data_IF_296740140051
#
_entry.id   IF_296740140051
#
_cell.length_a   1.000
_cell.length_b   1.000
_cell.length_c   1.000
_cell.angle_alpha   90.00
_cell.angle_beta   90.00
_cell.angle_gamma   90.00
#
_symmetry.space_group_name_H-M   'P 1'
#
loop_
_entity.id
_entity.type
_entity.pdbx_description
1 polymer ?
2 non-polymer ?
3 water ?
#
# COMPACT_ATOMS: atom_id res chain seq x y z
N UNK A 1 -4.88 -28.06 17.23
CA UNK A 1 -3.47 -27.74 17.02
C UNK A 1 -3.30 -26.60 16.03
N UNK A 2 -4.28 -26.45 15.14
CA UNK A 2 -4.31 -25.41 14.13
C UNK A 2 -3.81 -24.04 14.65
N UNK A 3 -4.46 -23.56 15.70
CA UNK A 3 -4.09 -22.30 16.32
C UNK A 3 -2.68 -22.37 16.92
N UNK A 4 -2.41 -23.49 17.59
CA UNK A 4 -1.14 -23.69 18.28
C UNK A 4 0.02 -23.77 17.28
N UNK A 5 -0.27 -24.30 16.10
CA UNK A 5 0.71 -24.39 15.04
C UNK A 5 1.08 -23.01 14.49
N UNK A 6 0.08 -22.19 14.21
CA UNK A 6 0.37 -20.84 13.71
C UNK A 6 1.18 -20.06 14.75
N UNK A 7 0.85 -20.22 16.04
CA UNK A 7 1.58 -19.56 17.11
C UNK A 7 3.04 -20.00 17.14
N UNK A 8 3.27 -21.30 17.06
CA UNK A 8 4.64 -21.81 17.15
C UNK A 8 5.43 -21.40 15.93
N UNK A 9 4.78 -21.41 14.77
CA UNK A 9 5.44 -20.96 13.55
C UNK A 9 5.85 -19.51 13.69
N UNK A 10 4.91 -18.66 14.14
CA UNK A 10 5.23 -17.23 14.37
C UNK A 10 6.36 -17.06 15.40
N UNK A 11 6.30 -17.86 16.44
CA UNK A 11 7.35 -17.85 17.48
C UNK A 11 8.74 -18.07 16.86
N UNK A 12 8.82 -18.90 15.83
CA UNK A 12 10.09 -19.15 15.16
C UNK A 12 10.61 -18.00 14.28
N UNK A 13 9.80 -16.97 14.06
CA UNK A 13 10.28 -15.83 13.26
C UNK A 13 10.32 -14.50 13.99
N UNK A 14 9.40 -14.28 14.92
CA UNK A 14 9.35 -13.00 15.63
C UNK A 14 10.50 -12.89 16.61
N UNK A 15 10.74 -11.68 17.08
CA UNK A 15 11.70 -11.43 18.13
C UNK A 15 11.12 -11.89 19.46
N UNK A 16 11.99 -12.29 20.40
CA UNK A 16 11.53 -12.75 21.72
C UNK A 16 11.03 -11.63 22.60
N UNK A 17 10.14 -11.97 23.53
CA UNK A 17 9.68 -11.04 24.56
C UNK A 17 8.30 -10.41 24.38
N UNK A 18 7.95 -9.61 25.38
CA UNK A 18 6.71 -8.87 25.38
C UNK A 18 7.08 -7.39 25.28
N UNK A 19 6.81 -6.78 24.12
CA UNK A 19 7.15 -5.36 23.92
C UNK A 19 6.33 -4.41 24.81
N UNK A 20 5.16 -4.86 25.30
CA UNK A 20 4.37 -4.06 26.22
C UNK A 20 5.20 -3.67 27.43
N UNK A 21 6.16 -4.50 27.83
CA UNK A 21 6.97 -4.13 28.97
C UNK A 21 7.95 -2.97 28.69
N UNK A 22 8.07 -2.55 27.43
CA UNK A 22 8.99 -1.45 27.08
C UNK A 22 8.28 -0.24 26.46
N UNK A 23 6.98 -0.35 26.26
CA UNK A 23 6.21 0.74 25.68
C UNK A 23 5.21 1.32 26.67
N UNK A 24 5.04 2.65 26.62
CA UNK A 24 4.02 3.38 27.38
C UNK A 24 3.01 4.10 26.46
N UNK A 25 1.84 4.38 27.02
CA UNK A 25 0.90 5.37 26.45
C UNK A 25 0.47 5.10 25.01
N UNK A 26 -0.21 3.97 24.83
CA UNK A 26 -0.74 3.55 23.53
C UNK A 26 -1.89 4.43 23.09
N UNK A 27 -1.88 4.78 21.82
CA UNK A 27 -2.94 5.58 21.20
C UNK A 27 -3.32 4.93 19.89
N UNK A 28 -4.56 4.44 19.79
CA UNK A 28 -5.02 3.86 18.53
C UNK A 28 -5.08 4.94 17.45
N UNK A 29 -4.56 4.62 16.27
CA UNK A 29 -4.55 5.61 15.19
C UNK A 29 -5.15 5.08 13.88
N UNK A 30 -5.35 3.77 13.77
CA UNK A 30 -5.89 3.24 12.54
C UNK A 30 -6.23 1.77 12.54
N UNK A 31 -6.60 1.30 11.35
CA UNK A 31 -7.04 -0.06 11.13
C UNK A 31 -6.52 -0.50 9.77
N UNK A 32 -5.68 -1.53 9.73
CA UNK A 32 -5.12 -1.97 8.48
C UNK A 32 -5.70 -3.26 7.96
N UNK A 33 -5.02 -3.84 6.97
CA UNK A 33 -5.44 -5.08 6.33
C UNK A 33 -5.84 -6.18 7.34
N UNK A 34 -4.96 -6.46 8.28
CA UNK A 34 -5.13 -7.62 9.17
C UNK A 34 -5.17 -7.29 10.66
N UNK A 35 -5.14 -6.00 11.00
CA UNK A 35 -5.21 -5.61 12.40
C UNK A 35 -5.23 -4.11 12.58
N UNK A 36 -5.23 -3.65 13.83
CA UNK A 36 -5.30 -2.23 14.13
C UNK A 36 -3.88 -1.69 14.25
N UNK A 37 -3.74 -0.38 14.16
CA UNK A 37 -2.44 0.26 14.33
C UNK A 37 -2.52 1.29 15.47
N UNK A 38 -1.51 1.28 16.31
CA UNK A 38 -1.42 2.18 17.47
C UNK A 38 -0.04 2.82 17.45
N UNK A 39 0.09 3.97 18.10
CA UNK A 39 1.41 4.48 18.40
C UNK A 39 1.65 4.39 19.90
N UNK A 40 2.93 4.47 20.27
CA UNK A 40 3.29 4.37 21.67
C UNK A 40 4.69 4.96 21.86
N UNK A 41 5.06 5.14 23.13
CA UNK A 41 6.37 5.69 23.48
C UNK A 41 7.34 4.60 23.91
N UNK A 42 8.51 4.54 23.27
CA UNK A 42 9.58 3.67 23.78
C UNK A 42 10.13 4.31 25.05
N UNK A 43 9.87 3.68 26.19
CA UNK A 43 10.20 4.28 27.49
C UNK A 43 11.67 4.70 27.66
N UNK A 44 12.60 3.82 27.30
CA UNK A 44 14.03 4.06 27.54
C UNK A 44 14.58 5.27 26.78
N UNK A 45 13.99 5.56 25.61
CA UNK A 45 14.55 6.56 24.73
C UNK A 45 13.69 7.80 24.49
N UNK A 46 12.41 7.72 24.82
CA UNK A 46 11.50 8.82 24.53
C UNK A 46 11.00 8.90 23.09
N UNK A 47 11.34 7.91 22.26
CA UNK A 47 10.92 7.93 20.86
C UNK A 47 9.54 7.31 20.66
N UNK A 48 8.85 7.75 19.60
CA UNK A 48 7.53 7.23 19.28
C UNK A 48 7.62 6.25 18.13
N UNK A 49 6.92 5.13 18.27
CA UNK A 49 6.85 4.13 17.22
C UNK A 49 5.38 3.84 16.91
N UNK A 50 5.12 3.24 15.75
CA UNK A 50 3.79 2.72 15.48
C UNK A 50 3.83 1.21 15.66
N UNK A 51 2.69 0.63 15.99
CA UNK A 51 2.58 -0.81 16.13
C UNK A 51 1.32 -1.33 15.44
N UNK A 52 1.49 -2.30 14.55
CA UNK A 52 0.35 -3.00 13.96
C UNK A 52 0.10 -4.30 14.74
N UNK A 53 -1.15 -4.55 15.08
CA UNK A 53 -1.50 -5.64 15.99
C UNK A 53 -2.51 -6.53 15.32
N UNK A 54 -2.15 -7.78 15.11
CA UNK A 54 -2.99 -8.68 14.34
C UNK A 54 -3.36 -9.91 15.16
N UNK A 55 -4.63 -9.97 15.55
CA UNK A 55 -5.10 -11.09 16.37
C UNK A 55 -5.21 -12.34 15.49
N UNK A 56 -4.50 -13.40 15.87
CA UNK A 56 -4.60 -14.68 15.16
C UNK A 56 -6.03 -15.20 15.04
N UNK A 57 -6.84 -15.01 16.08
CA UNK A 57 -8.20 -15.58 16.12
C UNK A 57 -9.23 -14.80 15.31
N UNK A 58 -8.91 -13.58 14.91
CA UNK A 58 -9.83 -12.77 14.11
C UNK A 58 -9.41 -12.68 12.64
N UNK A 59 -8.79 -13.72 12.12
CA UNK A 59 -8.35 -13.69 10.72
C UNK A 59 -9.18 -14.61 9.84
N UNK A 60 -9.54 -14.13 8.66
CA UNK A 60 -10.16 -14.96 7.64
C UNK A 60 -9.11 -15.92 7.08
N UNK A 61 -7.87 -15.46 7.04
CA UNK A 61 -6.79 -16.23 6.46
C UNK A 61 -5.52 -16.02 7.30
N UNK A 62 -5.29 -16.89 8.27
CA UNK A 62 -4.24 -16.64 9.24
C UNK A 62 -2.84 -16.58 8.63
N UNK A 63 -2.63 -17.30 7.54
CA UNK A 63 -1.28 -17.37 6.95
C UNK A 63 -0.82 -16.02 6.36
N UNK A 64 -1.75 -15.07 6.24
CA UNK A 64 -1.40 -13.74 5.76
C UNK A 64 -0.43 -13.04 6.71
N UNK A 65 -0.54 -13.36 8.01
CA UNK A 65 0.33 -12.75 9.01
C UNK A 65 1.83 -12.95 8.75
N UNK A 66 2.18 -13.99 7.99
CA UNK A 66 3.58 -14.22 7.64
C UNK A 66 4.17 -13.14 6.72
N UNK A 67 3.30 -12.38 6.07
CA UNK A 67 3.75 -11.49 4.99
C UNK A 67 4.73 -10.41 5.40
N UNK A 68 4.37 -9.64 6.42
CA UNK A 68 5.25 -8.59 6.91
C UNK A 68 6.51 -9.17 7.55
N UNK A 69 6.36 -10.28 8.26
CA UNK A 69 7.48 -10.85 9.03
C UNK A 69 8.35 -11.87 8.28
N UNK A 70 7.84 -12.44 7.18
CA UNK A 70 8.68 -13.30 6.36
C UNK A 70 9.10 -12.62 5.05
N UNK A 71 8.12 -12.24 4.24
CA UNK A 71 8.41 -11.66 2.93
C UNK A 71 9.13 -10.33 3.11
N UNK A 72 8.66 -9.54 4.07
CA UNK A 72 9.17 -8.18 4.23
C UNK A 72 10.22 -8.04 5.33
N UNK A 73 10.74 -9.17 5.80
CA UNK A 73 11.74 -9.14 6.87
C UNK A 73 12.97 -8.32 6.50
N UNK A 74 13.35 -7.43 7.43
CA UNK A 74 14.42 -6.42 7.24
C UNK A 74 14.58 -5.87 5.81
N UNK A 75 13.46 -5.37 5.29
CA UNK A 75 13.43 -4.75 3.99
C UNK A 75 13.64 -3.25 4.20
N UNK A 76 14.50 -2.65 3.38
CA UNK A 76 14.88 -1.25 3.59
C UNK A 76 14.86 -0.50 2.27
N UNK A 77 14.09 0.59 2.24
CA UNK A 77 13.99 1.43 1.04
C UNK A 77 13.44 2.77 1.50
N UNK A 78 13.89 3.85 0.87
CA UNK A 78 13.52 5.20 1.31
C UNK A 78 12.03 5.46 1.15
N UNK A 79 11.36 4.65 0.33
CA UNK A 79 9.93 4.85 0.08
C UNK A 79 9.09 3.70 0.64
N UNK A 80 9.64 2.99 1.61
CA UNK A 80 8.90 1.91 2.27
C UNK A 80 8.96 2.11 3.78
N UNK A 81 7.80 2.03 4.46
CA UNK A 81 7.75 2.15 5.91
C UNK A 81 8.76 1.21 6.52
N UNK A 82 9.58 1.75 7.41
CA UNK A 82 10.61 0.97 8.06
C UNK A 82 10.06 0.20 9.27
N UNK A 83 10.17 -1.12 9.21
CA UNK A 83 9.76 -1.97 10.31
C UNK A 83 10.96 -2.28 11.17
N UNK A 84 10.77 -2.26 12.49
CA UNK A 84 11.89 -2.46 13.38
C UNK A 84 11.96 -3.90 13.88
N UNK A 85 10.85 -4.39 14.43
CA UNK A 85 10.79 -5.69 15.09
C UNK A 85 9.39 -6.27 14.98
N UNK A 86 9.29 -7.54 15.34
CA UNK A 86 8.00 -8.18 15.45
C UNK A 86 7.95 -9.00 16.72
N UNK A 87 6.75 -9.21 17.25
CA UNK A 87 6.62 -9.95 18.51
C UNK A 87 5.34 -10.74 18.52
N UNK A 88 5.31 -11.79 19.32
CA UNK A 88 4.08 -12.52 19.56
C UNK A 88 3.57 -12.18 20.96
N UNK A 89 2.41 -11.52 21.01
CA UNK A 89 1.84 -11.05 22.26
C UNK A 89 0.48 -11.70 22.46
N UNK A 90 0.42 -12.71 23.34
CA UNK A 90 -0.77 -13.53 23.45
C UNK A 90 -1.07 -14.12 22.07
N UNK A 91 -2.30 -14.00 21.61
CA UNK A 91 -2.67 -14.44 20.27
C UNK A 91 -2.41 -13.40 19.17
N UNK A 92 -1.78 -12.28 19.53
CA UNK A 92 -1.57 -11.20 18.57
C UNK A 92 -0.13 -11.10 18.07
N UNK A 93 0.01 -10.90 16.76
CA UNK A 93 1.32 -10.63 16.19
C UNK A 93 1.48 -9.12 16.17
N UNK A 94 2.56 -8.62 16.75
CA UNK A 94 2.81 -7.19 16.74
C UNK A 94 4.00 -6.85 15.86
N UNK A 95 3.85 -5.85 15.01
CA UNK A 95 4.96 -5.37 14.19
C UNK A 95 5.24 -3.96 14.63
N UNK A 96 6.43 -3.73 15.14
CA UNK A 96 6.79 -2.41 15.62
C UNK A 96 7.54 -1.68 14.50
N UNK A 97 7.14 -0.44 14.22
CA UNK A 97 7.72 0.28 13.07
C UNK A 97 7.84 1.78 13.35
N UNK A 98 8.51 2.50 12.45
CA UNK A 98 8.64 3.95 12.59
C UNK A 98 7.26 4.60 12.51
N UNK A 99 7.12 5.73 13.17
CA UNK A 99 5.86 6.49 13.19
C UNK A 99 5.91 7.53 12.09
N UNK A 100 4.95 7.48 11.17
CA UNK A 100 4.85 8.43 10.06
C UNK A 100 3.83 9.47 10.43
N UNK A 101 4.30 10.69 10.66
CA UNK A 101 3.46 11.70 11.29
C UNK A 101 2.50 12.46 10.36
N UNK A 102 2.70 12.34 9.05
CA UNK A 102 1.86 13.06 8.11
C UNK A 102 0.54 12.37 7.80
N UNK A 103 0.32 11.20 8.39
CA UNK A 103 -0.87 10.42 8.11
C UNK A 103 -0.88 9.84 6.71
N UNK A 104 -2.08 9.48 6.24
CA UNK A 104 -2.26 8.78 4.99
C UNK A 104 -2.70 9.70 3.87
N UNK A 105 -2.45 9.27 2.64
CA UNK A 105 -2.81 10.05 1.45
C UNK A 105 -4.33 10.18 1.30
N UNK A 106 -5.05 9.16 1.76
CA UNK A 106 -6.51 9.15 1.70
C UNK A 106 -7.12 10.44 2.25
N UNK A 107 -6.62 10.91 3.38
CA UNK A 107 -7.14 12.12 3.98
C UNK A 107 -6.94 13.31 3.06
N UNK A 108 -5.85 13.29 2.31
CA UNK A 108 -5.58 14.36 1.34
C UNK A 108 -6.51 14.31 0.12
N UNK A 109 -6.62 13.16 -0.53
CA UNK A 109 -7.44 13.08 -1.74
C UNK A 109 -8.94 13.27 -1.47
N UNK A 110 -9.41 12.96 -0.26
CA UNK A 110 -10.82 13.14 0.06
C UNK A 110 -11.16 14.59 0.43
N UNK A 111 -10.14 15.39 0.78
CA UNK A 111 -10.38 16.75 1.25
C UNK A 111 -9.79 17.87 0.40
N UNK A 112 -8.90 17.55 -0.53
CA UNK A 112 -8.32 18.60 -1.38
C UNK A 112 -8.10 18.12 -2.81
N UNK A 113 -7.65 19.06 -3.63
CA UNK A 113 -7.32 18.80 -5.02
C UNK A 113 -5.80 18.92 -5.19
N UNK A 114 -5.13 17.79 -5.39
CA UNK A 114 -3.69 17.82 -5.62
C UNK A 114 -3.39 18.40 -6.99
N UNK A 115 -2.29 19.13 -7.10
CA UNK A 115 -1.83 19.57 -8.41
C UNK A 115 -0.89 18.49 -8.99
N UNK A 116 -0.54 18.62 -10.27
CA UNK A 116 0.17 17.55 -11.00
C UNK A 116 1.60 17.40 -10.52
N UNK A 117 2.12 18.47 -9.97
CA UNK A 117 3.45 18.46 -9.37
C UNK A 117 3.41 17.53 -8.18
N UNK A 118 2.35 17.66 -7.37
CA UNK A 118 2.22 16.83 -6.18
C UNK A 118 1.89 15.41 -6.58
N UNK A 119 1.03 15.26 -7.58
CA UNK A 119 0.66 13.94 -8.04
C UNK A 119 1.92 13.21 -8.56
N UNK A 120 2.70 13.90 -9.40
CA UNK A 120 3.91 13.31 -9.95
C UNK A 120 4.89 12.87 -8.85
N UNK A 121 4.99 13.67 -7.79
CA UNK A 121 5.90 13.38 -6.69
C UNK A 121 5.51 12.10 -5.98
N UNK A 122 4.21 11.92 -5.79
CA UNK A 122 3.68 10.72 -5.16
C UNK A 122 3.92 9.49 -6.03
N UNK A 123 3.62 9.62 -7.31
CA UNK A 123 3.82 8.51 -8.24
C UNK A 123 5.28 8.09 -8.32
N UNK A 124 6.16 9.07 -8.43
CA UNK A 124 7.59 8.80 -8.53
C UNK A 124 8.02 7.99 -7.32
N UNK A 125 7.61 8.44 -6.15
CA UNK A 125 8.00 7.77 -4.91
C UNK A 125 7.49 6.33 -4.88
N UNK A 126 6.25 6.14 -5.29
CA UNK A 126 5.67 4.82 -5.23
C UNK A 126 6.32 3.92 -6.27
N UNK A 127 6.56 4.47 -7.45
CA UNK A 127 7.19 3.70 -8.52
C UNK A 127 8.60 3.26 -8.16
N UNK A 128 9.32 4.11 -7.42
CA UNK A 128 10.65 3.76 -6.97
C UNK A 128 10.57 2.54 -6.06
N UNK A 129 9.63 2.58 -5.13
CA UNK A 129 9.44 1.46 -4.22
C UNK A 129 9.04 0.22 -5.00
N UNK A 130 8.13 0.38 -5.96
CA UNK A 130 7.62 -0.77 -6.68
C UNK A 130 8.66 -1.41 -7.59
N UNK A 131 9.52 -0.60 -8.20
CA UNK A 131 10.51 -1.17 -9.13
C UNK A 131 11.43 -2.13 -8.38
N UNK A 132 11.79 -1.74 -7.17
CA UNK A 132 12.67 -2.54 -6.33
C UNK A 132 11.93 -3.75 -5.77
N UNK A 133 10.69 -3.54 -5.32
CA UNK A 133 9.87 -4.64 -4.82
C UNK A 133 9.57 -5.65 -5.92
N UNK A 134 9.22 -5.14 -7.09
CA UNK A 134 8.90 -6.03 -8.18
C UNK A 134 10.11 -6.79 -8.66
N UNK A 135 11.29 -6.17 -8.54
CA UNK A 135 12.52 -6.79 -8.99
C UNK A 135 12.83 -8.02 -8.15
N UNK A 136 12.40 -7.98 -6.90
CA UNK A 136 12.60 -9.07 -5.94
C UNK A 136 11.43 -10.05 -5.93
N UNK A 137 10.48 -9.85 -6.83
CA UNK A 137 9.34 -10.77 -6.91
C UNK A 137 8.28 -10.57 -5.83
N UNK A 138 8.22 -9.38 -5.24
CA UNK A 138 7.16 -9.10 -4.28
C UNK A 138 6.06 -8.24 -4.92
N UNK A 139 4.82 -8.72 -4.81
CA UNK A 139 3.66 -7.97 -5.26
C UNK A 139 2.94 -7.41 -4.06
N UNK A 140 2.61 -6.13 -4.07
CA UNK A 140 2.00 -5.50 -2.89
C UNK A 140 0.54 -5.92 -2.75
N UNK A 141 -0.19 -5.83 -3.85
CA UNK A 141 -1.58 -6.31 -3.99
C UNK A 141 -2.64 -5.49 -3.31
N UNK A 142 -2.29 -4.36 -2.74
CA UNK A 142 -3.31 -3.49 -2.17
C UNK A 142 -2.89 -2.04 -2.28
N UNK A 143 -2.43 -1.67 -3.47
CA UNK A 143 -2.02 -0.29 -3.70
C UNK A 143 -3.28 0.58 -3.77
N UNK A 144 -3.36 1.60 -2.93
CA UNK A 144 -4.47 2.56 -2.94
C UNK A 144 -4.02 3.69 -2.04
N UNK A 145 -4.77 4.79 -1.95
CA UNK A 145 -4.32 5.94 -1.14
C UNK A 145 -4.12 5.58 0.34
N UNK A 146 -4.85 4.58 0.83
CA UNK A 146 -4.74 4.17 2.22
C UNK A 146 -3.35 3.63 2.51
N UNK A 147 -2.74 3.02 1.50
CA UNK A 147 -1.44 2.39 1.66
C UNK A 147 -0.27 3.38 1.55
N UNK A 148 -0.57 4.66 1.36
CA UNK A 148 0.49 5.66 1.23
C UNK A 148 0.56 6.56 2.47
N UNK A 149 1.67 6.51 3.20
CA UNK A 149 1.86 7.37 4.36
C UNK A 149 2.89 8.44 4.09
N UNK A 150 2.84 9.51 4.89
CA UNK A 150 3.66 10.68 4.67
C UNK A 150 4.41 11.10 5.93
N UNK A 151 5.61 11.65 5.74
CA UNK A 151 6.34 12.27 6.83
C UNK A 151 5.81 13.68 7.00
N UNK A 152 6.25 14.35 8.06
CA UNK A 152 5.84 15.73 8.30
C UNK A 152 6.35 16.62 7.20
N UNK A 153 7.53 16.31 6.67
CA UNK A 153 8.15 17.14 5.63
C UNK A 153 7.82 16.66 4.23
N UNK A 154 6.82 15.79 4.11
CA UNK A 154 6.25 15.50 2.80
C UNK A 154 6.85 14.34 2.03
N UNK A 155 7.70 13.56 2.67
CA UNK A 155 8.21 12.36 2.01
C UNK A 155 7.17 11.27 2.08
N UNK A 156 7.20 10.40 1.09
CA UNK A 156 6.13 9.48 0.82
C UNK A 156 6.63 8.05 1.05
N UNK A 157 5.89 7.25 1.82
CA UNK A 157 6.28 5.87 2.01
C UNK A 157 5.12 4.90 1.77
N UNK A 158 5.42 3.80 1.09
CA UNK A 158 4.46 2.71 0.88
C UNK A 158 4.30 1.90 2.17
N UNK A 159 3.07 1.51 2.48
CA UNK A 159 2.74 0.96 3.79
C UNK A 159 1.85 -0.27 3.65
N UNK A 160 1.55 -0.88 4.78
CA UNK A 160 0.62 -2.02 4.87
C UNK A 160 0.86 -3.15 3.88
N UNK A 161 1.85 -3.98 4.18
CA UNK A 161 2.19 -5.11 3.34
C UNK A 161 1.45 -6.37 3.79
N UNK A 162 0.36 -6.19 4.54
CA UNK A 162 -0.43 -7.30 5.03
C UNK A 162 -0.90 -8.30 3.99
N UNK A 163 -1.13 -7.84 2.76
CA UNK A 163 -1.67 -8.70 1.71
C UNK A 163 -0.63 -9.02 0.62
N UNK A 164 0.63 -8.62 0.82
CA UNK A 164 1.62 -8.84 -0.23
C UNK A 164 1.89 -10.34 -0.47
N UNK A 165 2.57 -10.64 -1.57
CA UNK A 165 2.81 -12.03 -1.94
C UNK A 165 4.09 -12.12 -2.72
N UNK A 166 4.70 -13.30 -2.70
CA UNK A 166 5.96 -13.53 -3.36
C UNK A 166 5.72 -14.39 -4.60
N UNK A 167 6.29 -13.98 -5.73
CA UNK A 167 6.39 -14.84 -6.89
C UNK A 167 7.84 -15.24 -7.10
N UNK A 168 8.05 -16.31 -7.85
CA UNK A 168 9.40 -16.80 -8.13
C UNK A 168 9.36 -17.67 -9.36
N UNK A 169 10.50 -18.24 -9.74
CA UNK A 169 10.53 -19.13 -10.90
C UNK A 169 9.55 -20.30 -10.70
N UNK A 170 9.51 -20.82 -9.47
CA UNK A 170 8.63 -21.93 -9.14
C UNK A 170 7.16 -21.52 -8.95
N UNK A 171 6.94 -20.29 -8.47
CA UNK A 171 5.59 -19.77 -8.36
C UNK A 171 5.53 -18.47 -9.14
N UNK A 172 5.41 -18.57 -10.49
CA UNK A 172 5.60 -17.42 -11.37
C UNK A 172 4.48 -16.41 -11.23
N UNK A 173 3.29 -16.89 -10.85
CA UNK A 173 2.09 -16.07 -10.79
C UNK A 173 1.31 -16.42 -9.53
N UNK A 174 0.53 -15.47 -9.03
CA UNK A 174 -0.40 -15.72 -7.92
C UNK A 174 -1.78 -15.87 -8.54
N UNK A 175 -2.72 -16.39 -7.77
CA UNK A 175 -4.07 -16.63 -8.28
C UNK A 175 -5.15 -16.19 -7.32
N UNK A 176 -4.79 -15.70 -6.14
CA UNK A 176 -5.82 -15.48 -5.15
C UNK A 176 -6.51 -14.10 -5.29
N UNK A 177 -7.79 -14.07 -4.97
CA UNK A 177 -8.58 -12.86 -5.06
C UNK A 177 -8.25 -11.95 -3.89
N UNK A 178 -7.20 -11.15 -4.05
CA UNK A 178 -6.69 -10.33 -2.97
C UNK A 178 -6.65 -8.86 -3.38
N UNK A 179 -7.07 -7.98 -2.49
CA UNK A 179 -7.04 -6.55 -2.77
C UNK A 179 -8.20 -5.78 -2.18
N UNK A 180 -8.43 -4.59 -2.71
CA UNK A 180 -9.63 -3.82 -2.40
C UNK A 180 -10.35 -3.64 -3.72
N UNK A 181 -11.61 -4.10 -3.80
CA UNK A 181 -12.39 -4.22 -5.04
C UNK A 181 -12.22 -3.10 -6.09
N UNK A 182 -12.46 -1.85 -5.71
CA UNK A 182 -12.43 -0.76 -6.68
C UNK A 182 -11.05 -0.53 -7.31
N UNK A 183 -10.00 -1.04 -6.65
CA UNK A 183 -8.62 -0.88 -7.11
C UNK A 183 -8.07 -2.13 -7.82
N UNK A 184 -8.86 -3.20 -7.88
CA UNK A 184 -8.37 -4.48 -8.40
C UNK A 184 -8.13 -4.49 -9.91
N UNK A 185 -7.03 -5.12 -10.33
CA UNK A 185 -6.76 -5.30 -11.75
C UNK A 185 -7.81 -6.23 -12.39
N UNK A 186 -8.17 -5.98 -13.67
CA UNK A 186 -9.17 -6.80 -14.37
C UNK A 186 -8.81 -8.29 -14.39
N UNK A 187 -7.57 -8.61 -14.72
CA UNK A 187 -7.13 -9.99 -14.77
C UNK A 187 -7.23 -10.68 -13.40
N UNK A 188 -7.10 -9.91 -12.32
CA UNK A 188 -7.19 -10.44 -10.96
C UNK A 188 -8.65 -10.72 -10.59
N UNK A 189 -9.55 -9.85 -11.03
CA UNK A 189 -10.98 -10.08 -10.83
C UNK A 189 -11.46 -11.26 -11.69
N UNK A 190 -10.88 -11.39 -12.88
CA UNK A 190 -11.22 -12.49 -13.78
C UNK A 190 -10.61 -13.80 -13.30
N UNK A 191 -9.87 -13.74 -12.19
CA UNK A 191 -9.27 -14.91 -11.57
C UNK A 191 -8.24 -15.62 -12.48
N UNK A 192 -7.59 -14.85 -13.34
CA UNK A 192 -6.46 -15.34 -14.13
C UNK A 192 -5.18 -15.26 -13.31
N UNK A 193 -4.20 -16.13 -13.62
CA UNK A 193 -2.87 -16.02 -12.99
C UNK A 193 -2.24 -14.67 -13.28
N UNK A 194 -1.79 -13.98 -12.25
CA UNK A 194 -1.31 -12.60 -12.39
C UNK A 194 0.03 -12.36 -11.67
N UNK A 195 0.63 -11.21 -11.94
CA UNK A 195 1.89 -10.89 -11.31
C UNK A 195 1.96 -9.45 -10.84
N UNK A 196 3.16 -8.88 -10.83
CA UNK A 196 3.45 -7.53 -10.37
C UNK A 196 2.63 -6.48 -11.11
N UNK A 197 2.25 -6.80 -12.33
CA UNK A 197 1.49 -5.88 -13.17
C UNK A 197 0.23 -5.35 -12.46
N UNK A 198 -0.34 -6.15 -11.54
CA UNK A 198 -1.57 -5.77 -10.86
C UNK A 198 -1.37 -4.51 -10.01
N UNK A 199 -0.19 -4.37 -9.41
CA UNK A 199 0.14 -3.16 -8.66
C UNK A 199 0.11 -1.93 -9.55
N UNK A 200 0.47 -2.11 -10.82
CA UNK A 200 0.53 -0.97 -11.73
C UNK A 200 -0.87 -0.45 -12.05
N UNK A 201 -1.79 -1.36 -12.34
CA UNK A 201 -3.19 -1.00 -12.49
C UNK A 201 -3.70 -0.28 -11.24
N UNK A 202 -3.49 -0.89 -10.07
CA UNK A 202 -3.98 -0.29 -8.83
C UNK A 202 -3.45 1.12 -8.63
N UNK A 203 -2.19 1.35 -9.00
CA UNK A 203 -1.61 2.71 -8.95
C UNK A 203 -2.39 3.66 -9.87
N UNK A 204 -2.72 3.17 -11.06
CA UNK A 204 -3.57 3.89 -11.98
C UNK A 204 -4.85 4.32 -11.32
N UNK A 205 -5.52 3.40 -10.64
CA UNK A 205 -6.72 3.75 -9.87
C UNK A 205 -6.41 4.81 -8.79
N UNK A 206 -5.24 4.72 -8.19
CA UNK A 206 -4.89 5.70 -7.16
C UNK A 206 -4.67 7.07 -7.79
N UNK A 207 -4.18 7.07 -9.02
CA UNK A 207 -4.10 8.33 -9.77
C UNK A 207 -5.52 8.90 -9.95
N UNK A 208 -6.49 8.05 -10.27
CA UNK A 208 -7.88 8.51 -10.42
C UNK A 208 -8.40 9.08 -9.10
N UNK A 209 -8.01 8.47 -7.98
CA UNK A 209 -8.33 9.02 -6.66
C UNK A 209 -7.76 10.42 -6.53
N UNK A 210 -6.52 10.59 -6.96
CA UNK A 210 -5.84 11.87 -6.77
C UNK A 210 -6.49 12.97 -7.61
N UNK A 211 -7.01 12.60 -8.76
CA UNK A 211 -7.71 13.53 -9.64
C UNK A 211 -9.20 13.71 -9.32
N UNK A 212 -9.94 12.60 -9.16
CA UNK A 212 -11.39 12.66 -8.95
C UNK A 212 -11.82 12.63 -7.49
N UNK A 213 -10.92 12.23 -6.60
CA UNK A 213 -11.23 12.16 -5.18
C UNK A 213 -11.78 10.80 -4.76
N UNK A 214 -11.88 9.88 -5.71
CA UNK A 214 -12.35 8.53 -5.40
C UNK A 214 -12.11 7.65 -6.61
N UNK A 215 -12.02 6.33 -6.41
CA UNK A 215 -11.85 5.43 -7.56
C UNK A 215 -13.17 5.34 -8.36
N UNK A 216 -13.13 4.73 -9.56
CA UNK A 216 -14.36 4.60 -10.34
C UNK A 216 -15.34 3.67 -9.65
N UNK A 217 -16.63 3.88 -9.90
CA UNK A 217 -17.69 2.99 -9.44
C UNK A 217 -17.86 2.99 -7.93
N UNK A 218 -17.28 3.99 -7.27
CA UNK A 218 -17.19 3.97 -5.81
C UNK A 218 -18.54 3.91 -5.08
N UNK A 219 -19.58 4.34 -5.76
CA UNK A 219 -20.93 4.38 -5.20
C UNK A 219 -21.73 3.12 -5.48
N UNK A 220 -21.08 2.15 -6.12
CA UNK A 220 -21.69 0.86 -6.38
C UNK A 220 -21.29 -0.12 -5.28
N UNK A 221 -22.15 -1.12 -5.01
CA UNK A 221 -21.72 -2.21 -4.14
C UNK A 221 -20.47 -2.85 -4.75
N UNK A 222 -19.55 -3.30 -3.90
CA UNK A 222 -18.23 -3.78 -4.36
C UNK A 222 -18.28 -4.90 -5.41
N UNK A 223 -19.15 -5.89 -5.24
CA UNK A 223 -19.24 -7.00 -6.19
C UNK A 223 -19.66 -6.55 -7.60
N UNK A 224 -20.56 -5.57 -7.65
CA UNK A 224 -21.01 -5.02 -8.92
C UNK A 224 -19.85 -4.27 -9.58
N UNK A 225 -19.14 -3.47 -8.78
CA UNK A 225 -17.97 -2.74 -9.26
C UNK A 225 -16.93 -3.65 -9.91
N UNK A 226 -16.63 -4.77 -9.25
CA UNK A 226 -15.66 -5.72 -9.78
C UNK A 226 -16.13 -6.29 -11.12
N UNK A 227 -17.43 -6.55 -11.21
CA UNK A 227 -18.00 -7.04 -12.45
C UNK A 227 -17.80 -5.98 -13.52
N UNK A 228 -18.03 -4.72 -13.16
CA UNK A 228 -17.88 -3.61 -14.10
C UNK A 228 -16.42 -3.41 -14.53
N UNK A 229 -15.49 -3.54 -13.59
CA UNK A 229 -14.07 -3.45 -13.90
C UNK A 229 -13.68 -4.60 -14.84
N UNK A 230 -14.15 -5.79 -14.50
CA UNK A 230 -13.85 -6.99 -15.30
C UNK A 230 -14.33 -6.89 -16.74
N UNK A 231 -15.53 -6.34 -16.95
CA UNK A 231 -16.19 -6.41 -18.26
C UNK A 231 -16.06 -5.17 -19.14
N UNK A 232 -15.77 -4.02 -18.56
CA UNK A 232 -15.77 -2.79 -19.34
C UNK A 232 -14.39 -2.35 -19.79
N UNK A 233 -14.37 -1.34 -20.65
CA UNK A 233 -13.11 -0.71 -21.05
C UNK A 233 -12.46 -0.06 -19.84
N UNK A 234 -11.19 0.38 -19.97
CA UNK A 234 -10.56 1.08 -18.84
C UNK A 234 -11.38 2.28 -18.38
N UNK A 235 -11.45 2.51 -17.06
CA UNK A 235 -12.25 3.64 -16.56
C UNK A 235 -11.70 4.98 -17.03
N UNK A 236 -12.62 5.92 -17.27
CA UNK A 236 -12.25 7.28 -17.63
C UNK A 236 -12.25 8.19 -16.40
N UNK A 237 -11.48 9.27 -16.48
CA UNK A 237 -11.47 10.29 -15.43
C UNK A 237 -12.74 11.12 -15.52
N UNK A 238 -13.35 11.44 -14.38
CA UNK A 238 -14.50 12.34 -14.40
C UNK A 238 -14.05 13.75 -14.81
N UNK A 239 -12.87 14.13 -14.33
CA UNK A 239 -12.32 15.45 -14.58
C UNK A 239 -11.16 15.44 -15.59
N UNK A 240 -11.38 14.81 -16.73
CA UNK A 240 -10.37 14.70 -17.79
C UNK A 240 -9.88 16.06 -18.26
N UNK A 241 -10.79 17.02 -18.32
CA UNK A 241 -10.46 18.35 -18.79
C UNK A 241 -9.58 19.12 -17.80
N UNK A 242 -9.44 18.61 -16.58
CA UNK A 242 -8.60 19.26 -15.55
C UNK A 242 -7.18 18.67 -15.51
N UNK A 243 -6.95 17.69 -16.38
CA UNK A 243 -5.71 16.92 -16.42
C UNK A 243 -4.92 17.25 -17.69
N UNK A 244 -3.62 17.44 -17.55
CA UNK A 244 -2.76 17.78 -18.69
C UNK A 244 -2.61 16.58 -19.62
N UNK A 245 -2.29 16.84 -20.90
CA UNK A 245 -1.98 15.74 -21.83
C UNK A 245 -0.88 14.82 -21.28
N UNK A 246 0.10 15.37 -20.58
CA UNK A 246 1.16 14.56 -19.97
C UNK A 246 0.63 13.57 -18.92
N UNK A 247 -0.23 14.03 -18.02
CA UNK A 247 -0.81 13.15 -17.01
C UNK A 247 -1.63 12.02 -17.67
N UNK A 248 -2.44 12.40 -18.65
CA UNK A 248 -3.28 11.45 -19.38
C UNK A 248 -2.44 10.36 -20.05
N UNK A 249 -1.37 10.75 -20.73
CA UNK A 249 -0.51 9.79 -21.42
C UNK A 249 0.13 8.83 -20.45
N UNK A 250 0.55 9.39 -19.31
CA UNK A 250 1.08 8.60 -18.21
C UNK A 250 0.05 7.59 -17.73
N UNK A 251 -1.14 8.08 -17.40
CA UNK A 251 -2.18 7.21 -16.88
C UNK A 251 -2.55 6.12 -17.89
N UNK A 252 -2.48 6.46 -19.18
CA UNK A 252 -2.82 5.53 -20.25
C UNK A 252 -1.86 4.33 -20.35
N UNK A 253 -0.67 4.46 -19.75
CA UNK A 253 0.28 3.34 -19.69
C UNK A 253 0.03 2.42 -18.50
N UNK A 254 -0.80 2.88 -17.57
CA UNK A 254 -1.07 2.15 -16.34
C UNK A 254 -2.34 1.33 -16.45
N UNK A 255 -3.42 1.99 -16.86
CA UNK A 255 -4.74 1.39 -16.95
C UNK A 255 -4.92 0.63 -18.27
N UNK A 256 -3.98 -0.27 -18.57
CA UNK A 256 -4.06 -1.13 -19.73
C UNK A 256 -4.65 -2.47 -19.31
N UNK A 257 -5.74 -2.87 -19.95
CA UNK A 257 -6.43 -4.12 -19.61
C UNK A 257 -5.49 -5.32 -19.75
N UNK A 258 -4.80 -5.40 -20.88
CA UNK A 258 -3.86 -6.50 -21.13
C UNK A 258 -2.61 -6.27 -20.30
N UNK A 259 -2.37 -7.11 -19.27
CA UNK A 259 -1.22 -6.90 -18.40
C UNK A 259 0.13 -7.02 -19.12
N UNK A 260 0.13 -7.69 -20.27
CA UNK A 260 1.36 -7.84 -21.03
C UNK A 260 1.76 -6.52 -21.71
N UNK A 261 0.77 -5.65 -21.93
CA UNK A 261 1.04 -4.37 -22.57
C UNK A 261 1.20 -3.24 -21.55
N UNK A 262 0.68 -3.45 -20.35
CA UNK A 262 0.83 -2.51 -19.24
C UNK A 262 2.32 -2.19 -19.01
N UNK A 263 2.61 -0.91 -18.79
CA UNK A 263 3.97 -0.51 -18.51
C UNK A 263 4.40 -1.11 -17.19
N UNK A 264 5.69 -1.37 -17.06
CA UNK A 264 6.22 -1.85 -15.79
C UNK A 264 6.66 -0.64 -14.96
N UNK A 265 6.91 -0.88 -13.67
CA UNK A 265 7.43 0.16 -12.80
C UNK A 265 8.71 0.77 -13.34
N UNK A 266 9.64 -0.08 -13.76
CA UNK A 266 10.94 0.38 -14.23
C UNK A 266 10.80 1.25 -15.47
N UNK A 267 9.88 0.86 -16.37
CA UNK A 267 9.59 1.67 -17.54
C UNK A 267 8.97 3.00 -17.13
N UNK A 268 8.03 2.95 -16.19
CA UNK A 268 7.32 4.17 -15.79
C UNK A 268 8.22 5.23 -15.17
N UNK A 269 9.31 4.81 -14.54
CA UNK A 269 10.27 5.74 -13.93
C UNK A 269 10.90 6.66 -14.96
N UNK A 270 10.86 6.24 -16.21
CA UNK A 270 11.41 7.04 -17.30
C UNK A 270 10.38 7.97 -17.94
N UNK A 271 9.11 7.86 -17.53
CA UNK A 271 8.05 8.66 -18.18
C UNK A 271 8.20 10.16 -17.91
N UNK A 272 8.04 10.97 -18.97
CA UNK A 272 8.13 12.44 -18.93
C UNK A 272 7.23 13.09 -17.87
N UNK A 273 6.08 12.49 -17.57
CA UNK A 273 5.20 13.05 -16.56
C UNK A 273 5.91 13.20 -15.22
N UNK A 274 6.78 12.25 -14.89
CA UNK A 274 7.49 12.28 -13.60
C UNK A 274 8.56 13.39 -13.47
N UNK A 275 8.99 13.95 -14.59
CA UNK A 275 9.86 15.12 -14.57
C UNK A 275 9.20 16.29 -13.85
N UNK A 276 7.86 16.30 -13.81
CA UNK A 276 7.10 17.35 -13.11
C UNK A 276 7.20 17.22 -11.60
N UNK A 277 7.70 16.07 -11.12
CA UNK A 277 7.63 15.77 -9.69
C UNK A 277 8.26 16.88 -8.86
N UNK A 278 7.46 17.43 -7.95
CA UNK A 278 7.96 18.41 -6.99
C UNK A 278 8.74 17.73 -5.88
N UNK A 279 9.40 18.53 -5.04
CA UNK A 279 10.15 18.04 -3.87
C UNK A 279 9.21 17.69 -2.72
N UNK A 280 9.71 17.02 -1.67
CA UNK A 280 8.90 16.72 -0.47
C UNK A 280 8.15 17.93 0.07
N UNK A 281 8.77 19.11 0.03
CA UNK A 281 8.13 20.34 0.49
C UNK A 281 6.83 20.67 -0.26
N UNK A 282 6.68 20.21 -1.49
CA UNK A 282 5.49 20.55 -2.26
C UNK A 282 4.24 19.87 -1.69
N UNK A 283 4.43 18.72 -1.08
CA UNK A 283 3.33 17.94 -0.53
C UNK A 283 2.79 18.54 0.78
N UNK A 284 3.70 19.14 1.55
CA UNK A 284 3.40 19.68 2.88
C UNK A 284 2.10 20.49 3.04
N UNK A 285 1.84 21.46 2.13
CA UNK A 285 0.63 22.27 2.34
C UNK A 285 -0.69 21.48 2.23
N UNK A 286 -0.65 20.27 1.66
CA UNK A 286 -1.85 19.44 1.53
C UNK A 286 -2.29 18.79 2.85
N UNK A 287 -1.34 18.57 3.74
CA UNK A 287 -1.63 17.87 5.01
C UNK A 287 -2.67 18.60 5.84
N UNK A 288 -3.39 17.84 6.68
CA UNK A 288 -4.53 18.36 7.44
C UNK A 288 -4.26 19.60 8.30
N UNK A 289 -3.18 19.57 9.06
CA UNK A 289 -2.85 20.67 9.96
C UNK A 289 -2.45 21.93 9.20
N UNK A 290 -1.99 21.75 7.96
CA UNK A 290 -1.51 22.87 7.16
C UNK A 290 -2.56 23.52 6.27
N UNK A 291 -3.65 22.80 6.01
CA UNK A 291 -4.71 23.35 5.17
C UNK A 291 -5.81 24.06 5.98
X LIG B 1 -3.66 6.56 8.82
X LIG B 1 -3.56 5.76 10.12
X LIG B 1 -2.19 5.25 10.33
X LIG B 1 -1.82 3.99 9.88
X LIG B 1 -2.62 3.06 9.43
X LIG B 1 -1.89 1.96 9.07
X LIG B 1 -2.24 0.71 8.54
X LIG B 1 -1.26 -0.23 8.27
X LIG B 1 0.08 0.07 8.50
X LIG B 1 0.44 1.31 9.02
X LIG B 1 -0.54 2.26 9.31
X LIG B 1 -0.52 3.55 9.82
X LIG B 1 0.60 4.26 10.22
X LIG B 1 0.52 5.56 10.58
X LIG B 1 1.60 6.22 10.98
X LIG B 1 2.77 5.60 11.05
X LIG B 1 2.86 4.30 10.71
X LIG B 1 1.78 3.64 10.31
X LIG B 1 4.04 3.62 10.75
X LIG B 1 1.11 -0.90 8.22
X LIG B 1 1.96 -1.67 7.99
X LIG B 1 3.09 -2.59 7.71
X LIG B 1 4.25 -1.74 7.19
X LIG B 1 3.48 -3.32 8.98
X LIG B 1 2.78 -3.54 6.68
#
# INVERSE_FOLDING_TARGET
>A
GSHEQFRAALQLVVDPGDPRSYLDNFIKIGEGSTGIVCIATVRSSGKLVAVKKMDLRKQQRRELLFNEVVIMRDYQHENVVEMYNSYLVGDELWVVMEFLEGGALTDIVTHTRMNEEQIAAVCLAVLQALSVLHAQGVIHRDIKSDSILLTHDGRVKLSDFGFCAQVSKEVPRRKSLVGTPYWMAPELISRLPYGPEVDIWSLGIMVIEMVDGEPPYFNEPPLKAMKMIRDNLPPRLKNLHKVSPSLKGFLDRLLVRDPAQRATAAELLKHPFLAKAGPPASIVPLMRQNRTR
>B hetero
1 2OO C1 C2 N3 C4 N5 C6 C7 C8 C9 C10 C11 N12 C13 N14 C15 N16 C17 N18 N19 C20 C21 C22 C23 C24 O25
#
